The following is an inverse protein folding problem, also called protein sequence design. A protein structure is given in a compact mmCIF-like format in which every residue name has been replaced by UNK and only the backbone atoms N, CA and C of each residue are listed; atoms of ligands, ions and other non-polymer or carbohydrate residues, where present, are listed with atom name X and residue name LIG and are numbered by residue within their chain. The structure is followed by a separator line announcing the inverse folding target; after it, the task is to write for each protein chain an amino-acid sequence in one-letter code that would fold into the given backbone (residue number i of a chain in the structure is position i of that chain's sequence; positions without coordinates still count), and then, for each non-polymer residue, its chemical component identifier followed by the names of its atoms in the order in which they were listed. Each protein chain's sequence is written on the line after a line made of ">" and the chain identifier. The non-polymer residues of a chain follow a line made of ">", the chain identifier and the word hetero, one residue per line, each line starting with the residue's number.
data_IF_572032714752
#
_entry.id   IF_572032714752
#
_cell.length_a   1.000
_cell.length_b   1.000
_cell.length_c   1.000
_cell.angle_alpha   90.00
_cell.angle_beta   90.00
_cell.angle_gamma   90.00
#
_symmetry.space_group_name_H-M   'P 1'
#
loop_
_entity.id
_entity.type
_entity.pdbx_description
1 polymer ?
#
# COMPACT_ATOMS: atom_id res chain seq x y z
N UNK A 1 35.56 15.17 4.26
CA UNK A 1 34.19 14.66 3.88
C UNK A 1 33.95 14.46 2.61
N UNK A 2 33.42 13.58 2.46
CA UNK A 2 33.18 12.36 1.29
C UNK A 2 32.31 13.27 0.55
N UNK A 3 32.17 14.00 -0.58
CA UNK A 3 31.35 14.81 -1.27
C UNK A 3 30.98 14.07 -2.50
N UNK A 4 29.48 15.02 -3.20
CA UNK A 4 28.56 14.29 -4.06
C UNK A 4 29.31 15.71 -4.72
N UNK A 5 30.19 15.43 -6.01
CA UNK A 5 30.07 16.46 -6.87
C UNK A 5 29.47 16.58 -7.97
N UNK A 6 28.41 15.99 -8.62
CA UNK A 6 27.58 16.15 -9.29
C UNK A 6 26.20 14.76 -9.77
N UNK A 7 24.91 15.48 -8.76
CA UNK A 7 24.22 15.04 -9.68
C UNK A 7 23.24 15.24 -10.99
N UNK A 8 22.70 14.20 -12.01
CA UNK A 8 22.18 14.62 -13.39
C UNK A 8 21.79 13.72 -13.93
N UNK A 9 20.49 14.32 -14.32
CA UNK A 9 19.81 13.21 -15.36
C UNK A 9 20.63 12.61 -16.25
N UNK A 10 20.46 11.50 -16.59
CA UNK A 10 21.34 10.81 -17.61
C UNK A 10 20.65 11.20 -19.03
N UNK A 11 19.63 11.29 -19.41
CA UNK A 11 18.44 11.82 -19.97
C UNK A 11 17.57 12.46 -19.46
N UNK A 12 16.83 13.15 -20.87
CA UNK A 12 15.61 14.19 -20.20
C UNK A 12 14.53 12.98 -19.76
N UNK A 13 13.98 12.01 -20.33
CA UNK A 13 12.75 11.14 -20.31
C UNK A 13 13.28 9.62 -19.37
N UNK A 14 14.50 9.94 -19.10
CA UNK A 14 15.08 8.76 -18.06
C UNK A 14 15.35 8.69 -16.73
N UNK A 15 14.39 8.13 -16.08
CA UNK A 15 14.63 7.96 -14.75
C UNK A 15 16.09 7.64 -13.70
N UNK A 16 17.23 7.36 -14.74
CA UNK A 16 18.27 7.06 -14.39
C UNK A 16 19.08 8.52 -14.32
N UNK A 17 19.60 9.03 -12.83
CA UNK A 17 20.91 9.78 -12.39
C UNK A 17 22.30 9.32 -13.00
N UNK A 18 23.13 9.80 -12.96
CA UNK A 18 24.48 9.83 -13.16
C UNK A 18 25.10 10.97 -11.61
N UNK A 19 25.60 10.65 -11.01
CA UNK A 19 26.54 10.44 -9.82
C UNK A 19 27.86 10.44 -10.15
N UNK A 20 28.64 11.66 -9.68
CA UNK A 20 29.84 11.55 -9.52
C UNK A 20 30.42 11.19 -8.60
N UNK A 21 30.90 10.26 -7.92
CA UNK A 21 31.34 9.93 -6.73
C UNK A 21 32.64 10.07 -6.54
N UNK A 22 33.39 10.05 -4.97
CA UNK A 22 34.87 9.93 -5.21
C UNK A 22 35.05 8.71 -4.97
N UNK A 23 35.88 8.23 -5.41
CA UNK A 23 36.37 6.43 -4.83
C UNK A 23 38.00 6.88 -3.70
N UNK A 24 37.10 6.21 -2.54
CA UNK A 24 38.03 5.86 -1.65
C UNK A 24 39.36 5.13 -2.02
N UNK A 25 40.76 5.55 -1.52
CA UNK A 25 42.05 4.97 -1.48
C UNK A 25 41.87 3.25 -1.25
N UNK A 26 41.11 3.40 -0.23
CA UNK A 26 40.84 1.66 0.23
C UNK A 26 39.65 0.92 -0.86
N UNK A 27 38.58 1.78 -1.46
CA UNK A 27 37.45 0.80 -2.43
C UNK A 27 39.16 0.43 -3.92
N UNK A 28 39.58 1.62 -4.29
CA UNK A 28 40.43 1.31 -5.20
C UNK A 28 41.32 -0.26 -4.85
N UNK A 29 42.05 0.10 -4.25
CA UNK A 29 42.84 -1.00 -3.56
C UNK A 29 42.61 -2.23 -3.37
N UNK A 30 41.36 -2.24 -2.64
CA UNK A 30 40.16 -3.73 -3.17
C UNK A 30 39.77 -4.11 -4.28
N UNK A 31 39.79 -3.45 -4.96
CA UNK A 31 38.90 -3.56 -6.34
C UNK A 31 39.75 -3.01 -7.80
N UNK A 32 41.33 -2.54 -7.93
CA UNK A 32 41.70 -2.37 -8.93
C UNK A 32 42.35 -3.97 -9.77
N UNK A 33 42.51 -3.99 -8.91
CA UNK A 33 43.52 -5.63 -9.63
C UNK A 33 42.85 -6.18 -10.54
N UNK A 34 41.42 -6.91 -9.74
CA UNK A 34 39.85 -7.21 -10.78
C UNK A 34 39.36 -7.06 -11.72
N UNK A 35 39.23 -5.38 -11.10
CA UNK A 35 38.70 -4.63 -12.65
C UNK A 35 39.92 -4.78 -14.09
N UNK A 36 40.90 -4.55 -12.93
CA UNK A 36 41.77 -4.49 -14.26
C UNK A 36 42.01 -5.73 -14.64
N UNK A 37 41.65 -6.97 -14.50
CA UNK A 37 41.79 -8.30 -15.01
C UNK A 37 40.64 -8.72 -15.91
N UNK A 38 39.34 -8.18 -15.46
CA UNK A 38 38.13 -8.58 -15.48
C UNK A 38 37.46 -7.84 -16.86
N UNK A 39 37.92 -6.44 -16.75
CA UNK A 39 37.03 -5.67 -17.70
C UNK A 39 38.08 -4.45 -18.66
N UNK A 40 39.85 -4.27 -18.00
CA UNK A 40 40.56 -3.40 -18.68
C UNK A 40 40.74 -2.11 -18.00
N UNK A 41 39.98 -1.78 -16.58
CA UNK A 41 39.03 -0.74 -16.36
C UNK A 41 40.10 -0.76 -15.31
N UNK A 42 40.98 1.19 -14.90
CA UNK A 42 41.52 1.26 -14.28
C UNK A 42 40.42 2.29 -13.32
N UNK A 43 40.20 2.13 -11.94
CA UNK A 43 39.46 3.20 -11.12
C UNK A 43 40.17 4.42 -10.70
N UNK A 44 39.91 5.52 -11.27
CA UNK A 44 39.69 6.42 -10.98
C UNK A 44 39.84 7.00 -9.42
N UNK A 45 40.10 8.41 -9.68
CA UNK A 45 39.44 8.68 -8.22
C UNK A 45 38.01 9.46 -8.24
N UNK A 46 37.59 9.47 -9.38
CA UNK A 46 35.77 9.67 -9.21
C UNK A 46 34.93 8.40 -10.39
N UNK A 47 34.45 8.32 -10.09
CA UNK A 47 33.44 7.13 -10.33
C UNK A 47 32.25 7.58 -10.77
N UNK A 48 31.65 6.94 -11.41
CA UNK A 48 30.13 8.00 -12.12
C UNK A 48 28.80 6.55 -11.76
N UNK A 49 28.07 6.94 -11.06
CA UNK A 49 26.69 5.71 -10.56
C UNK A 49 25.62 6.41 -11.26
N UNK A 50 25.24 5.16 -11.89
CA UNK A 50 24.02 5.08 -12.36
C UNK A 50 22.69 5.02 -10.95
N UNK A 51 21.94 5.99 -10.70
CA UNK A 51 20.68 5.84 -9.47
C UNK A 51 19.35 6.06 -10.33
N UNK A 52 18.28 5.09 -9.81
CA UNK A 52 16.87 5.41 -10.47
C UNK A 52 16.55 5.91 -9.30
N UNK A 53 15.40 6.87 -9.43
CA UNK A 53 14.26 7.08 -8.03
C UNK A 53 12.88 7.18 -8.35
N UNK A 54 12.68 6.41 -7.04
CA UNK A 54 10.93 5.68 -7.63
C UNK A 54 9.78 6.71 -7.08
N UNK A 55 8.81 6.50 -7.32
CA UNK A 55 7.59 7.85 -7.05
C UNK A 55 8.22 8.53 -6.04
N UNK A 56 7.98 7.25 -4.93
CA UNK A 56 8.08 7.93 -3.28
C UNK A 56 9.42 8.73 -3.17
N UNK A 57 10.35 8.62 -4.31
CA UNK A 57 11.34 9.57 -4.28
C UNK A 57 12.91 8.92 -3.61
N UNK A 58 12.53 7.29 -3.33
CA UNK A 58 13.73 6.51 -2.84
C UNK A 58 14.65 5.88 -3.72
N UNK A 59 16.35 6.53 -3.73
CA UNK A 59 17.31 5.63 -4.38
C UNK A 59 17.14 4.60 -4.85
N UNK A 60 18.13 3.73 -5.57
CA UNK A 60 18.11 2.49 -6.28
C UNK A 60 19.29 3.08 -7.32
N UNK A 61 20.65 1.77 -6.80
CA UNK A 61 21.52 1.54 -7.70
C UNK A 61 20.79 1.17 -9.52
N UNK A 62 21.20 1.68 -10.21
CA UNK A 62 21.12 1.26 -11.19
C UNK A 62 21.63 0.40 -12.12
N UNK A 63 22.07 -0.78 -11.80
CA UNK A 63 22.56 -2.18 -12.09
C UNK A 63 22.19 -2.16 -13.55
N UNK A 64 23.30 -1.51 -14.87
CA UNK A 64 22.89 -2.40 -15.73
C UNK A 64 23.92 -3.84 -15.78
N UNK A 65 23.67 -4.57 -16.87
CA UNK A 65 24.04 -6.00 -16.87
C UNK A 65 25.50 -6.51 -16.38
N UNK A 66 25.90 -5.80 -14.94
CA UNK A 66 26.87 -6.30 -14.99
C UNK A 66 27.21 -7.22 -13.77
N UNK A 67 28.15 -8.22 -13.73
CA UNK A 67 28.35 -9.09 -12.94
C UNK A 67 29.70 -9.55 -12.54
N UNK A 68 30.00 -9.28 -11.72
CA UNK A 68 31.69 -9.94 -11.21
C UNK A 68 31.80 -8.69 -9.89
N UNK A 69 33.48 -8.28 -10.15
CA UNK A 69 33.84 -7.78 -9.16
C UNK A 69 33.64 -5.86 -9.32
N UNK A 70 33.30 -5.53 -10.69
CA UNK A 70 32.60 -4.30 -10.77
C UNK A 70 31.00 -3.89 -10.43
N UNK A 71 30.18 -4.96 -10.20
CA UNK A 71 28.74 -5.08 -9.68
C UNK A 71 29.07 -4.86 -7.89
N UNK A 72 29.85 -5.49 -7.31
CA UNK A 72 30.20 -5.71 -6.08
C UNK A 72 30.93 -4.33 -5.25
N UNK A 73 32.08 -3.55 -6.42
CA UNK A 73 32.36 -2.27 -6.53
C UNK A 73 31.28 -1.21 -6.06
N UNK A 74 30.45 -1.18 -7.15
CA UNK A 74 28.94 -0.51 -7.10
C UNK A 74 28.23 -0.51 -5.94
N UNK A 75 28.05 -1.69 -6.09
CA UNK A 75 27.31 -2.03 -4.67
C UNK A 75 27.93 -1.59 -3.19
N UNK A 76 28.79 -1.67 -3.10
CA UNK A 76 29.97 -1.03 -1.76
C UNK A 76 29.81 0.55 -2.02
N UNK A 77 30.22 1.32 -3.06
CA UNK A 77 30.26 2.59 -3.49
C UNK A 77 28.86 3.13 -3.52
N UNK A 78 27.95 2.72 -3.55
CA UNK A 78 26.76 3.26 -3.15
C UNK A 78 26.16 3.16 -2.07
N UNK A 79 26.47 1.71 -1.35
CA UNK A 79 26.19 1.86 0.29
C UNK A 79 26.85 2.99 0.87
N UNK A 80 28.36 3.29 0.63
CA UNK A 80 28.48 3.88 0.97
C UNK A 80 28.09 5.60 0.82
N UNK A 81 27.87 6.08 0.01
CA UNK A 81 26.85 7.12 -0.58
C UNK A 81 25.70 7.34 -0.14
N UNK A 82 24.80 6.36 -0.11
CA UNK A 82 23.40 6.34 0.16
C UNK A 82 22.76 7.27 0.85
N UNK A 83 22.96 7.42 2.13
CA UNK A 83 22.73 8.40 2.79
C UNK A 83 22.85 10.12 1.91
N UNK A 84 23.80 10.24 1.77
CA UNK A 84 23.90 11.85 0.81
C UNK A 84 23.39 11.69 -0.29
N UNK A 85 23.17 11.05 -0.99
CA UNK A 85 22.83 10.64 -2.09
C UNK A 85 21.13 11.48 -2.09
N UNK A 86 20.98 10.10 -1.33
CA UNK A 86 19.00 10.59 -0.67
C UNK A 86 18.88 11.70 -0.35
N UNK A 87 20.10 12.59 0.26
CA UNK A 87 19.68 13.80 0.28
C UNK A 87 19.75 14.63 -0.06
N UNK A 88 20.05 14.82 -0.84
CA UNK A 88 20.90 15.52 -2.36
C UNK A 88 19.44 15.42 -3.33
N UNK A 89 19.06 14.08 -3.66
CA UNK A 89 18.01 13.86 -4.28
C UNK A 89 16.77 14.59 -4.07
N UNK A 90 16.45 14.60 -2.31
CA UNK A 90 15.00 14.92 -1.40
C UNK A 90 15.14 16.44 -1.50
N UNK A 91 16.72 17.35 -1.79
CA UNK A 91 16.89 18.78 -1.77
C UNK A 91 16.30 18.75 -3.36
N UNK A 92 16.66 18.38 -4.10
CA UNK A 92 16.43 18.74 -5.41
C UNK A 92 14.38 18.59 -5.50
N UNK A 93 13.94 17.56 -5.46
CA UNK A 93 12.65 17.83 -5.04
C UNK A 93 11.96 18.73 -4.55
N UNK A 94 12.41 18.98 -3.48
CA UNK A 94 11.98 20.62 -2.54
C UNK A 94 12.08 21.24 -3.59
N UNK A 95 13.42 21.53 -4.27
CA UNK A 95 13.34 22.36 -5.30
C UNK A 95 12.81 22.59 -6.80
N UNK A 96 11.92 21.46 -7.12
CA UNK A 96 11.27 21.76 -7.85
C UNK A 96 12.69 21.11 -8.83
N UNK A 97 13.79 20.80 -9.24
CA UNK A 97 14.76 20.73 -10.13
C UNK A 97 14.83 19.20 -10.33
N UNK A 98 14.34 18.10 -9.93
CA UNK A 98 13.93 16.92 -10.44
C UNK A 98 12.33 17.01 -10.11
N UNK A 99 11.40 16.77 -11.07
CA UNK A 99 10.17 16.32 -10.92
C UNK A 99 10.48 14.39 -10.43
N UNK A 100 10.09 13.95 -9.85
CA UNK A 100 9.77 12.70 -9.81
C UNK A 100 9.13 11.98 -10.49
N UNK A 101 8.96 11.45 -11.76
CA UNK A 101 8.22 10.27 -12.47
C UNK A 101 7.02 10.37 -11.46
N UNK A 102 6.22 10.95 -10.68
CA UNK A 102 4.92 10.25 -10.56
C UNK A 102 3.93 9.77 -11.57
N UNK A 103 3.61 8.47 -11.70
CA UNK A 103 2.62 7.99 -12.83
C UNK A 103 1.75 8.76 -12.98
N UNK A 104 1.75 10.28 -13.11
CA UNK A 104 0.54 10.88 -14.14
C UNK A 104 0.36 10.16 -15.45
N UNK A 105 -0.77 9.72 -15.67
CA UNK A 105 -1.52 9.17 -16.97
C UNK A 105 -1.13 10.48 -18.29
N UNK A 106 -0.87 11.15 -17.45
CA UNK A 106 -0.85 12.16 -18.47
C UNK A 106 0.96 12.52 -19.22
N UNK A 107 1.76 12.15 -18.45
CA UNK A 107 3.75 12.32 -19.08
C UNK A 107 3.28 11.39 -20.25
N UNK A 108 2.74 10.31 -20.13
CA UNK A 108 2.69 9.18 -21.58
C UNK A 108 1.27 9.22 -22.27
N UNK A 109 0.92 10.35 -22.40
CA UNK A 109 0.01 10.91 -23.39
C UNK A 109 0.89 10.92 -24.59
N UNK A 110 0.26 10.22 -26.19
CA UNK A 110 1.07 9.95 -27.34
C UNK A 110 1.77 8.97 -27.19
N UNK A 111 2.24 8.15 -26.58
CA UNK A 111 2.80 7.16 -26.58
C UNK A 111 1.86 5.90 -26.87
N UNK A 112 2.23 4.97 -27.65
CA UNK A 112 1.64 3.89 -28.06
C UNK A 112 1.72 2.89 -27.15
N UNK A 113 0.21 2.31 -26.91
CA UNK A 113 -0.07 1.26 -25.59
C UNK A 113 -0.01 0.32 -27.06
N UNK A 114 0.63 -0.95 -27.18
CA UNK A 114 0.68 -2.11 -28.40
C UNK A 114 -0.73 -3.01 -27.75
N UNK A 115 -1.13 -3.20 -26.11
CA UNK A 115 -2.10 -3.74 -25.70
C UNK A 115 -3.47 -3.83 -26.88
N UNK A 116 -4.65 -4.53 -26.58
CA UNK A 116 -6.08 -4.74 -26.98
C UNK A 116 -7.13 -3.71 -26.06
N UNK A 117 -6.36 -4.25 -24.85
CA UNK A 117 -6.95 -3.66 -23.64
C UNK A 117 -6.65 -2.36 -22.87
N UNK A 118 -7.29 -1.84 -22.03
CA UNK A 118 -6.48 -0.60 -21.82
C UNK A 118 -5.23 -0.34 -20.95
N UNK A 119 -5.08 0.77 -20.81
CA UNK A 119 -3.64 0.46 -20.11
C UNK A 119 -3.84 0.39 -18.60
N UNK A 120 -3.44 -0.90 -18.19
CA UNK A 120 -3.19 -1.44 -16.59
C UNK A 120 -3.44 -0.24 -15.40
N UNK A 121 -4.31 0.04 -14.60
CA UNK A 121 -3.95 1.01 -13.51
C UNK A 121 -2.83 0.48 -12.86
N UNK A 122 -1.90 1.59 -12.09
CA UNK A 122 -1.11 1.13 -11.13
C UNK A 122 -2.09 0.05 -10.06
N UNK A 123 -1.45 -0.96 -9.31
CA UNK A 123 -1.67 -1.77 -8.05
C UNK A 123 -2.72 -2.61 -9.25
N UNK A 124 -3.16 -2.51 -10.16
CA UNK A 124 -3.81 -3.53 -11.11
C UNK A 124 -2.88 -4.88 -10.95
N UNK A 125 -3.89 -6.07 -11.04
CA UNK A 125 -3.01 -7.46 -11.16
C UNK A 125 -3.12 -7.62 -12.84
N UNK A 126 -2.44 -8.22 -13.17
CA UNK A 126 -2.13 -8.76 -14.64
C UNK A 126 -1.46 -9.83 -14.97
N UNK A 127 -2.06 -10.64 -16.08
CA UNK A 127 -1.01 -12.08 -16.41
C UNK A 127 0.04 -11.43 -17.38
N UNK A 128 1.05 -11.70 -17.65
CA UNK A 128 2.29 -11.24 -18.07
C UNK A 128 2.15 -12.53 -19.01
N UNK A 129 1.86 -12.47 -20.32
CA UNK A 129 1.87 -14.07 -21.37
C UNK A 129 3.41 -14.35 -21.77
N UNK A 130 3.84 -13.28 -21.87
CA UNK A 130 5.47 -13.96 -22.46
C UNK A 130 6.65 -14.32 -21.45
N UNK A 131 6.95 -15.45 -22.10
CA UNK A 131 8.26 -16.40 -21.15
C UNK A 131 7.24 -16.81 -20.02
N UNK A 132 6.24 -17.33 -19.72
CA UNK A 132 5.72 -17.75 -18.75
C UNK A 132 5.99 -17.18 -17.53
N UNK A 133 6.14 -15.87 -17.66
CA UNK A 133 6.49 -14.59 -16.57
C UNK A 133 5.56 -15.00 -15.54
N UNK A 134 4.10 -14.65 -15.84
CA UNK A 134 2.84 -15.48 -15.16
C UNK A 134 2.25 -13.80 -14.10
N UNK A 135 1.79 -13.88 -12.77
CA UNK A 135 0.72 -12.88 -12.73
C UNK A 135 1.94 -11.90 -11.79
N UNK A 136 1.70 -10.69 -12.01
CA UNK A 136 2.16 -10.01 -11.14
C UNK A 136 1.44 -8.30 -10.62
N UNK A 137 1.44 -7.36 -10.50
CA UNK A 137 1.12 -6.18 -9.80
C UNK A 137 1.70 -4.70 -10.63
N UNK A 138 1.33 -3.92 -11.36
CA UNK A 138 1.98 -3.25 -12.13
C UNK A 138 2.14 -1.91 -11.20
N UNK A 139 3.71 -1.71 -11.19
CA UNK A 139 4.41 -0.80 -10.22
C UNK A 139 4.51 0.28 -11.11
N UNK A 140 4.63 0.64 -12.55
CA UNK A 140 4.76 1.64 -13.15
C UNK A 140 4.61 1.44 -14.59
N UNK A 141 4.95 2.54 -15.34
CA UNK A 141 5.17 2.80 -16.83
C UNK A 141 6.24 3.42 -16.93
N UNK A 142 6.96 2.65 -18.38
CA UNK A 142 8.25 3.40 -19.00
C UNK A 142 7.89 3.31 -20.60
N UNK A 143 8.58 5.10 -20.65
CA UNK A 143 8.56 4.79 -22.41
C UNK A 143 9.76 4.81 -23.19
N UNK A 144 9.63 3.51 -24.06
CA UNK A 144 10.85 3.14 -25.46
C UNK A 144 10.46 3.08 -26.49
N UNK A 145 11.16 3.61 -26.96
CA UNK A 145 11.04 3.90 -28.51
C UNK A 145 9.40 4.48 -29.40
N UNK A 146 9.15 5.67 -28.17
CA UNK A 146 7.46 5.67 -28.69
C UNK A 146 6.33 4.99 -27.89
N UNK A 147 6.36 3.58 -27.78
CA UNK A 147 5.73 3.04 -26.90
C UNK A 147 5.70 2.92 -25.40
N UNK A 148 4.61 2.67 -24.58
CA UNK A 148 4.30 2.68 -23.50
C UNK A 148 4.35 1.13 -23.08
N UNK A 149 5.71 0.88 -22.26
CA UNK A 149 6.09 -0.22 -21.47
C UNK A 149 5.40 -0.02 -20.01
N UNK A 150 4.64 -1.30 -19.28
CA UNK A 150 4.25 -1.00 -18.24
C UNK A 150 5.24 -2.13 -17.55
N UNK A 151 6.04 -1.08 -16.29
CA UNK A 151 6.76 -2.04 -15.01
C UNK A 151 5.76 -2.91 -14.22
N UNK A 152 5.71 -4.86 -14.03
CA UNK A 152 5.13 -5.06 -13.34
C UNK A 152 5.82 -6.01 -12.46
N UNK A 153 5.84 -5.67 -10.80
CA UNK A 153 5.82 -6.71 -10.22
C UNK A 153 5.31 -8.01 -10.20
N UNK A 154 6.08 -8.86 -10.34
CA UNK A 154 5.89 -10.42 -10.72
C UNK A 154 6.04 -11.44 -9.22
N UNK A 155 4.65 -11.55 -9.24
CA UNK A 155 4.48 -12.64 -7.70
C UNK A 155 4.95 -13.78 -7.33
N UNK A 156 5.37 -14.59 -8.55
CA UNK A 156 6.22 -15.66 -8.30
C UNK A 156 7.05 -15.90 -9.70
N UNK A 157 7.69 -15.25 -10.20
CA UNK A 157 8.69 -15.18 -11.05
C UNK A 157 9.46 -16.37 -11.82
N UNK A 158 9.69 -16.97 -12.85
CA UNK A 158 10.57 -17.96 -13.05
C UNK A 158 11.87 -18.09 -12.12
N UNK A 159 12.75 -18.37 -11.72
CA UNK A 159 14.39 -18.45 -11.53
C UNK A 159 15.19 -18.44 -12.89
N UNK A 160 14.70 -18.37 -13.78
CA UNK A 160 15.35 -17.83 -14.54
C UNK A 160 15.53 -15.95 -14.90
N UNK A 161 14.01 -15.75 -14.46
CA UNK A 161 13.86 -14.13 -14.75
C UNK A 161 14.93 -13.52 -13.41
N UNK A 162 14.76 -14.14 -12.30
CA UNK A 162 15.12 -13.50 -10.99
C UNK A 162 17.30 -13.23 -11.11
N UNK A 163 16.84 -14.50 -12.12
CA UNK A 163 19.07 -14.70 -11.64
C UNK A 163 19.32 -13.82 -13.38
N UNK A 164 18.80 -13.98 -14.25
CA UNK A 164 19.15 -12.86 -15.20
C UNK A 164 18.90 -11.65 -14.86
N UNK A 165 17.93 -10.83 -13.99
CA UNK A 165 18.22 -9.44 -13.36
C UNK A 165 18.45 -9.08 -12.49
N UNK A 166 19.69 -9.66 -11.70
CA UNK A 166 20.42 -9.58 -10.58
C UNK A 166 19.54 -9.32 -9.38
N UNK A 167 18.19 -10.85 -9.29
CA UNK A 167 17.73 -10.53 -8.01
C UNK A 167 16.39 -10.19 -8.35
N UNK A 168 15.93 -9.07 -9.44
CA UNK A 168 14.96 -8.08 -9.30
C UNK A 168 13.58 -8.75 -9.81
N UNK A 169 12.41 -8.89 -9.53
CA UNK A 169 11.16 -9.51 -9.88
C UNK A 169 10.53 -8.74 -10.34
N UNK A 170 10.66 -7.74 -10.80
CA UNK A 170 10.29 -6.80 -11.85
C UNK A 170 10.05 -7.02 -13.36
N UNK A 171 9.22 -7.32 -14.30
CA UNK A 171 9.69 -7.08 -15.13
C UNK A 171 8.77 -6.18 -16.22
N UNK A 172 9.52 -5.59 -17.49
CA UNK A 172 9.04 -4.39 -18.30
C UNK A 172 8.01 -5.23 -19.40
N UNK A 173 7.32 -4.71 -19.60
CA UNK A 173 5.97 -5.66 -20.30
C UNK A 173 5.69 -4.85 -21.46
N UNK A 174 4.79 -4.98 -22.70
CA UNK A 174 4.41 -4.40 -23.82
C UNK A 174 2.59 -4.55 -23.83
N UNK A 175 2.06 -3.80 -23.92
CA UNK A 175 0.66 -4.17 -23.37
C UNK A 175 -0.07 -5.53 -24.52
N UNK A 176 1.17 -5.77 -25.28
CA UNK A 176 0.56 -7.15 -26.29
C UNK A 176 0.55 -8.58 -25.55
N UNK A 177 1.59 -8.38 -24.52
CA UNK A 177 2.09 -9.04 -23.67
C UNK A 177 1.50 -9.52 -22.38
N UNK A 178 0.39 -8.40 -22.19
CA UNK A 178 -0.29 -8.52 -20.56
C UNK A 178 -1.82 -8.61 -21.38
N UNK A 179 -2.12 -9.23 -20.49
CA UNK A 179 -3.27 -9.68 -20.10
C UNK A 179 -4.14 -9.17 -18.89
N UNK A 180 -5.20 -8.68 -18.69
CA UNK A 180 -6.33 -8.02 -17.42
C UNK A 180 -6.21 -9.38 -16.62
N UNK A 181 -5.24 -9.79 -15.40
CA UNK A 181 -6.23 -10.99 -14.62
C UNK A 181 -7.20 -11.16 -14.83
N UNK A 182 -7.89 -12.26 -15.45
CA UNK A 182 -8.87 -12.51 -14.38
C UNK A 182 -9.07 -12.38 -12.82
N UNK A 183 -10.71 -11.50 -12.86
CA UNK A 183 -10.52 -11.23 -11.30
C UNK A 183 -10.81 -12.27 -10.65
N UNK A 184 -9.44 -12.78 -9.68
CA UNK A 184 -9.38 -14.35 -8.59
C UNK A 184 -11.26 -14.16 -8.40
N UNK A 185 -11.19 -15.27 -9.05
CA UNK A 185 -12.75 -16.11 -8.77
C UNK A 185 -12.73 -16.37 -7.70
N UNK A 186 -13.42 -15.45 -6.80
CA UNK A 186 -13.72 -15.00 -5.65
C UNK A 186 -13.87 -16.03 -5.02
N UNK A 187 -12.91 -16.39 -3.57
CA UNK A 187 -12.51 -17.68 -3.11
C UNK A 187 -14.28 -17.77 -2.55
N UNK A 188 -15.47 -18.54 -2.34
CA UNK A 188 -16.20 -18.32 -1.87
C UNK A 188 -15.79 -18.29 -0.03
N UNK A 189 -16.64 -16.53 0.20
CA UNK A 189 -16.78 -16.40 1.48
C UNK A 189 -16.62 -17.10 3.17
N UNK A 190 -17.33 -17.92 2.29
CA UNK A 190 -17.92 -18.86 3.77
C UNK A 190 -17.07 -19.97 4.27
N UNK A 191 -15.43 -19.63 3.52
CA UNK A 191 -14.68 -20.65 4.29
C UNK A 191 -13.52 -19.80 5.23
N UNK A 192 -13.43 -18.57 5.05
CA UNK A 192 -12.96 -18.06 5.43
C UNK A 192 -12.57 -17.13 6.85
N UNK A 193 -14.22 -17.09 7.07
CA UNK A 193 -14.77 -16.41 8.06
C UNK A 193 -14.99 -17.85 8.83
N UNK A 194 -14.25 -18.35 9.99
CA UNK A 194 -14.30 -19.23 11.03
C UNK A 194 -14.77 -18.04 12.04
N UNK A 195 -15.74 -18.80 13.09
CA UNK A 195 -16.51 -17.66 14.09
C UNK A 195 -15.54 -18.09 15.09
N UNK A 196 -14.28 -16.80 16.03
CA UNK A 196 -13.81 -17.85 16.90
C UNK A 196 -15.00 -17.65 18.29
N UNK A 197 -15.16 -18.74 19.00
CA UNK A 197 -15.95 -18.33 19.96
C UNK A 197 -15.52 -17.65 21.58
N UNK A 198 -15.49 -16.31 21.77
CA UNK A 198 -14.97 -15.31 22.63
C UNK A 198 -14.79 -15.55 23.72
N UNK A 199 -14.27 -16.19 24.74
CA UNK A 199 -14.28 -16.34 26.35
C UNK A 199 -14.13 -14.73 26.69
N UNK A 200 -15.12 -14.71 27.76
CA UNK A 200 -15.09 -13.33 28.19
C UNK A 200 -14.31 -12.39 29.18
N UNK A 201 -12.92 -11.65 28.34
CA UNK A 201 -11.93 -11.35 29.41
C UNK A 201 -12.30 -10.51 30.14
N UNK A 202 -12.63 -10.90 31.81
CA UNK A 202 -12.39 -10.09 33.17
C UNK A 202 -11.68 -8.56 32.91
N UNK A 203 -12.41 -7.67 33.38
CA UNK A 203 -11.78 -6.53 33.68
C UNK A 203 -11.19 -5.85 32.75
N UNK A 204 -11.68 -4.85 31.98
CA UNK A 204 -11.70 -3.71 32.00
C UNK A 204 -13.00 -2.76 32.97
N UNK A 205 -12.39 -2.17 34.26
CA UNK A 205 -13.16 -1.14 35.05
C UNK A 205 -13.23 0.05 34.32
N UNK A 206 -14.49 0.39 33.72
CA UNK A 206 -15.04 2.12 33.46
C UNK A 206 -14.95 2.13 31.77
N UNK A 207 -15.18 1.41 31.04
CA UNK A 207 -14.92 1.49 29.57
C UNK A 207 -15.72 0.30 29.07
N UNK A 208 -16.81 0.00 28.34
CA UNK A 208 -17.88 -0.68 27.96
C UNK A 208 -17.08 -1.05 26.79
N UNK A 209 -15.62 -1.90 26.94
CA UNK A 209 -15.20 -1.76 25.46
C UNK A 209 -15.42 -4.05 24.84
N UNK A 210 -16.13 -3.43 24.20
CA UNK A 210 -15.72 -5.05 23.39
C UNK A 210 -14.71 -5.54 22.84
N UNK A 211 -13.84 -6.51 22.38
CA UNK A 211 -12.91 -6.32 21.88
C UNK A 211 -12.95 -7.26 20.95
N UNK A 212 -12.80 -7.52 19.64
CA UNK A 212 -12.83 -8.29 18.19
C UNK A 212 -11.44 -9.03 18.20
N UNK A 213 -11.43 -10.22 17.76
CA UNK A 213 -10.30 -10.95 17.52
C UNK A 213 -10.30 -11.40 15.77
N UNK A 214 -9.79 -11.01 14.89
CA UNK A 214 -9.85 -11.50 13.45
C UNK A 214 -8.33 -12.39 13.48
N UNK A 215 -8.03 -13.27 12.00
CA UNK A 215 -7.36 -13.75 11.66
C UNK A 215 -6.87 -13.27 10.54
N UNK A 216 -6.16 -12.19 10.25
CA UNK A 216 -6.12 -11.78 8.56
C UNK A 216 -5.38 -12.39 7.76
N UNK A 217 -5.41 -13.67 7.56
CA UNK A 217 -4.63 -13.90 6.14
C UNK A 217 -5.35 -13.50 5.00
N UNK A 218 -4.67 -12.47 4.24
CA UNK A 218 -4.95 -11.54 3.27
C UNK A 218 -5.76 -10.87 2.76
N UNK A 219 -6.13 -10.17 3.95
CA UNK A 219 -7.61 -9.17 3.94
C UNK A 219 -6.94 -7.47 3.48
N UNK A 220 -7.78 -6.69 2.76
CA UNK A 220 -7.28 -5.37 2.71
C UNK A 220 -7.95 -4.34 3.73
N UNK A 221 -7.47 -4.56 5.01
CA UNK A 221 -7.73 -3.76 5.90
C UNK A 221 -8.44 -2.71 6.10
N UNK A 222 -8.21 -1.99 5.11
CA UNK A 222 -8.67 -0.33 4.89
C UNK A 222 -9.99 -0.37 4.09
N UNK A 223 -10.17 -1.19 3.45
CA UNK A 223 -11.52 -1.40 2.96
C UNK A 223 -12.82 -1.88 3.68
N UNK A 224 -12.43 -3.37 4.34
CA UNK A 224 -13.19 -3.56 4.81
C UNK A 224 -13.51 -3.05 6.62
N UNK A 225 -12.41 -2.27 7.18
CA UNK A 225 -12.86 -1.48 7.99
C UNK A 225 -14.03 -0.06 7.59
N UNK A 226 -13.86 0.36 6.27
CA UNK A 226 -14.63 0.98 5.80
C UNK A 226 -15.91 1.17 5.45
N UNK A 227 -16.08 -0.43 5.18
CA UNK A 227 -17.42 -1.17 5.18
C UNK A 227 -17.90 -1.39 6.60
N UNK A 228 -17.41 -2.09 7.46
CA UNK A 228 -18.08 -1.93 8.68
C UNK A 228 -18.26 -0.92 9.26
N UNK A 229 -17.73 0.34 9.49
CA UNK A 229 -17.74 1.78 9.87
C UNK A 229 -19.13 2.36 9.04
N UNK A 230 -19.31 2.00 7.79
CA UNK A 230 -20.88 2.16 7.03
C UNK A 230 -21.87 0.93 7.62
N UNK A 231 -21.80 0.21 7.88
CA UNK A 231 -22.86 -0.86 8.34
C UNK A 231 -23.21 -0.40 10.04
N UNK A 232 -22.31 0.11 10.11
CA UNK A 232 -22.41 0.54 11.67
C UNK A 232 -23.61 1.96 11.85
N UNK A 233 -23.13 2.70 10.54
CA UNK A 233 -23.43 3.61 10.44
C UNK A 233 -25.40 3.42 9.83
N UNK A 234 -25.36 2.75 9.40
CA UNK A 234 -26.66 2.15 8.73
C UNK A 234 -27.35 1.60 9.76
N UNK A 235 -26.92 0.79 10.86
CA UNK A 235 -27.61 0.93 12.16
C UNK A 235 -27.86 1.50 13.33
N UNK A 236 -27.16 2.34 12.74
CA UNK A 236 -27.84 3.67 13.59
C UNK A 236 -26.84 3.96 14.93
N UNK A 237 -25.59 3.43 14.98
CA UNK A 237 -24.39 3.95 15.74
C UNK A 237 -24.08 5.16 15.55
N UNK A 238 -23.87 6.31 16.14
CA UNK A 238 -23.66 7.54 15.43
C UNK A 238 -21.95 7.36 15.98
N UNK A 239 -21.25 7.49 15.21
CA UNK A 239 -19.89 8.00 15.32
C UNK A 239 -19.70 9.40 16.17
N UNK A 240 -19.89 8.87 17.43
CA UNK A 240 -19.07 10.28 18.45
C UNK A 240 -18.11 10.59 17.99
N UNK A 241 -17.31 11.79 17.91
CA UNK A 241 -15.93 12.80 17.53
C UNK A 241 -14.53 11.69 18.71
N UNK A 242 -14.73 10.44 19.55
CA UNK A 242 -14.32 10.18 20.30
C UNK A 242 -14.10 8.21 20.22
N UNK A 243 -14.77 7.71 18.99
CA UNK A 243 -14.65 6.59 18.75
C UNK A 243 -13.24 6.06 17.55
N UNK A 244 -12.14 6.40 18.54
CA UNK A 244 -11.22 6.57 17.73
C UNK A 244 -10.69 5.12 17.73
N UNK A 245 -10.79 4.27 16.71
CA UNK A 245 -9.99 2.92 16.53
C UNK A 245 -8.79 2.67 16.48
N UNK A 246 -8.27 1.93 17.60
CA UNK A 246 -6.85 1.94 18.14
C UNK A 246 -6.30 0.27 17.50
N UNK A 247 -5.20 0.58 16.66
CA UNK A 247 -4.00 -0.06 16.55
C UNK A 247 -4.43 -2.05 16.17
N UNK A 248 -3.74 -2.17 15.34
CA UNK A 248 -3.17 -3.97 15.32
C UNK A 248 -1.91 -4.12 15.92
N UNK A 249 -2.02 -5.18 16.44
CA UNK A 249 -0.74 -5.71 17.00
C UNK A 249 -0.59 -7.06 16.36
N UNK A 250 0.70 -7.04 15.25
CA UNK A 250 1.35 -7.48 14.38
C UNK A 250 2.16 -9.06 15.99
N UNK A 251 1.32 -9.89 15.93
CA UNK A 251 1.85 -11.22 16.71
C UNK A 251 2.54 -11.87 15.50
N UNK A 252 3.28 -12.33 14.83
CA UNK A 252 3.84 -13.23 14.07
C UNK A 252 2.79 -13.14 12.62
N UNK A 253 2.02 -14.03 12.02
CA UNK A 253 1.75 -13.89 10.72
C UNK A 253 -0.02 -13.04 11.02
N UNK A 254 -0.75 -13.37 12.47
CA UNK A 254 -1.87 -12.62 12.28
C UNK A 254 -2.09 -11.43 12.30
N UNK A 255 -2.87 -10.66 12.29
CA UNK A 255 -3.07 -9.32 12.54
C UNK A 255 -4.07 -9.24 13.16
N UNK A 256 -4.49 -8.80 14.59
CA UNK A 256 -5.45 -8.83 15.10
C UNK A 256 -5.74 -6.81 15.29
N UNK A 257 -6.94 -7.44 15.29
CA UNK A 257 -8.19 -6.10 14.65
C UNK A 257 -9.47 -5.63 15.85
N UNK A 258 -8.69 -5.08 17.02
CA UNK A 258 -9.73 -4.67 17.90
C UNK A 258 -10.39 -3.44 17.68
N UNK A 259 -11.78 -3.28 17.70
CA UNK A 259 -12.87 -2.49 17.67
C UNK A 259 -13.25 -2.37 18.95
N UNK A 260 -12.60 -0.97 19.74
CA UNK A 260 -13.19 -0.72 20.71
C UNK A 260 -14.22 0.19 20.41
N UNK A 261 -15.94 0.39 20.80
CA UNK A 261 -17.17 0.72 20.72
C UNK A 261 -17.22 1.70 21.85
N UNK A 262 -17.58 2.47 22.13
CA UNK A 262 -17.48 3.91 23.73
C UNK A 262 -18.76 4.25 23.34
N UNK A 263 -19.38 3.37 24.24
CA UNK A 263 -20.99 3.94 24.52
C UNK A 263 -21.09 5.11 25.79
N UNK A 264 -20.96 6.23 24.62
CA UNK A 264 -20.98 7.28 26.08
C UNK A 264 -21.95 7.97 26.34
N UNK A 265 -23.46 7.17 25.79
CA UNK A 265 -24.66 7.50 26.22
C UNK A 265 -25.67 6.45 27.01
N UNK A 266 -26.46 6.87 27.80
CA UNK A 266 -26.83 5.95 28.86
C UNK A 266 -28.23 5.46 27.83
N UNK A 267 -27.36 3.93 27.70
CA UNK A 267 -28.70 2.50 27.31
C UNK A 267 -28.98 2.05 28.57
N UNK A 268 -29.75 1.60 29.08
CA UNK A 268 -30.32 0.66 29.77
C UNK A 268 -29.08 -0.19 30.03
N UNK A 269 -29.06 -0.76 31.54
CA UNK A 269 -27.72 -1.53 31.76
C UNK A 269 -27.45 -3.09 31.34
N UNK A 270 -28.47 -3.47 30.62
CA UNK A 270 -28.80 -4.94 29.59
C UNK A 270 -28.65 -5.11 28.54
N UNK A 271 -27.86 -4.27 27.27
CA UNK A 271 -27.62 -4.27 26.34
C UNK A 271 -26.12 -4.03 25.68
N UNK A 272 -25.77 -5.62 26.61
CA UNK A 272 -24.40 -6.22 26.07
C UNK A 272 -24.78 -7.08 24.25
N UNK A 273 -25.30 -7.03 23.45
CA UNK A 273 -25.59 -7.61 22.55
C UNK A 273 -25.15 -6.68 21.20
N UNK A 274 -24.19 -7.80 20.34
CA UNK A 274 -23.84 -7.00 19.41
C UNK A 274 -24.96 -6.86 18.21
N UNK A 275 -25.67 -5.92 17.44
CA UNK A 275 -26.69 -5.59 16.75
C UNK A 275 -26.56 -6.88 15.78
N UNK A 276 -28.03 -8.13 15.69
CA UNK A 276 -27.66 -9.40 14.88
C UNK A 276 -27.42 -9.10 13.61
N UNK A 277 -27.41 -7.76 13.15
CA UNK A 277 -27.41 -7.54 11.58
C UNK A 277 -25.79 -6.94 11.22
N UNK A 278 -24.83 -6.85 12.44
CA UNK A 278 -23.09 -6.84 12.31
C UNK A 278 -22.91 -8.12 12.28
N UNK A 279 -23.42 -8.90 13.13
CA UNK A 279 -23.10 -10.25 13.36
C UNK A 279 -23.23 -11.14 11.84
N UNK A 280 -25.10 -10.87 11.76
CA UNK A 280 -25.41 -11.82 9.95
C UNK A 280 -24.20 -11.38 9.21
N UNK A 281 -23.38 -10.09 9.25
CA UNK A 281 -22.55 -9.39 8.12
C UNK A 281 -21.31 -10.28 8.01
N UNK A 282 -21.02 -9.96 9.55
CA UNK A 282 -19.39 -10.12 9.67
C UNK A 282 -19.26 -12.03 9.12
N UNK A 283 -20.39 -12.53 9.70
CA UNK A 283 -21.00 -14.30 9.33
C UNK A 283 -20.70 -14.90 8.19
N UNK A 284 -21.45 -13.84 6.75
CA UNK A 284 -22.02 -14.46 5.52
C UNK A 284 -21.68 -13.49 5.02
N UNK A 285 -20.53 -12.38 5.17
CA UNK A 285 -20.23 -11.78 3.76
C UNK A 285 -21.61 -10.62 3.15
N UNK A 286 -23.18 -11.02 3.57
CA UNK A 286 -23.62 -10.08 2.99
C UNK A 286 -24.09 -9.25 3.82
N UNK A 287 -24.39 -7.78 3.03
CA UNK A 287 -24.91 -6.80 3.24
C UNK A 287 -26.46 -6.61 3.74
N UNK A 288 -26.90 -6.53 5.31
CA UNK A 288 -28.03 -6.76 5.13
C UNK A 288 -29.47 -6.03 5.31
N UNK A 289 -30.30 -6.40 3.91
CA UNK A 289 -31.34 -5.67 3.57
C UNK A 289 -31.77 -4.11 4.47
N UNK A 290 -31.35 -2.96 3.72
CA UNK A 290 -31.11 -1.96 4.17
C UNK A 290 -33.07 -1.59 4.86
N UNK A 291 -34.20 -2.09 4.36
CA UNK A 291 -35.55 -2.27 5.01
C UNK A 291 -35.62 -3.38 6.51
N UNK A 292 -34.56 -4.51 6.53
CA UNK A 292 -34.63 -5.37 7.43
C UNK A 292 -33.43 -5.00 8.72
N UNK A 293 -32.83 -4.05 8.64
CA UNK A 293 -32.29 -3.48 9.27
C UNK A 293 -32.88 -2.34 10.28
N UNK A 294 -33.85 -1.07 9.93
CA UNK A 294 -34.84 -0.36 10.21
C UNK A 294 -35.76 -0.85 10.83
N UNK A 295 -36.32 -2.26 10.48
CA UNK A 295 -37.24 -3.27 11.31
C UNK A 295 -37.22 -3.90 12.85
N UNK A 296 -35.72 -4.07 12.22
CA UNK A 296 -35.17 -4.95 14.02
C UNK A 296 -34.97 -3.90 15.05
N UNK A 297 -34.67 -2.67 14.90
CA UNK A 297 -34.28 -1.70 15.88
C UNK A 297 -35.48 -1.13 16.55
N UNK A 298 -36.34 -1.39 17.31
CA UNK A 298 -37.80 -1.44 18.30
C UNK A 298 -37.99 -0.04 17.91
N UNK A 299 -39.40 0.07 18.56
CA UNK A 299 -39.96 1.25 18.39
C UNK A 299 -39.84 2.73 18.99
N UNK A 300 -38.96 3.28 18.15
CA UNK A 300 -38.52 5.23 18.13
C UNK A 300 -39.72 5.61 19.56
N UNK A 301 -39.23 5.86 20.71
CA UNK A 301 -40.79 6.32 22.13
C UNK A 301 -40.83 7.70 21.51
N UNK A 302 -41.50 8.58 21.06
CA UNK A 302 -41.74 9.97 20.99
C UNK A 302 -42.00 10.37 22.24
N UNK A 303 -41.70 11.01 22.64
CA UNK A 303 -41.61 11.87 24.06
C UNK A 303 -42.72 12.45 23.61
N UNK A 304 -43.54 12.39 24.65
CA UNK A 304 -45.22 12.80 24.94
C UNK A 304 -44.81 14.17 25.29
N UNK A 305 -45.31 15.43 24.34
CA UNK A 305 -45.63 16.63 25.30
C UNK A 305 -46.13 16.99 26.58
N UNK A 306 -45.95 16.96 27.87
CA UNK A 306 -46.56 17.60 28.49
C UNK A 306 -48.01 17.98 28.44
N UNK A 307 -49.15 17.66 29.26
CA UNK A 307 -50.29 17.91 28.96
C UNK A 307 -50.52 19.15 29.74
N UNK A 308 -50.72 20.68 29.09
CA UNK A 308 -51.32 21.65 29.93
C UNK A 308 -51.98 21.81 30.71
N UNK A 309 -52.07 21.13 32.13
CA UNK A 309 -53.44 21.31 33.37
C UNK A 309 -54.20 22.78 32.62
N UNK A 310 -55.59 22.88 32.54
CA UNK A 310 -56.30 24.36 32.19
C UNK A 310 -55.92 24.75 33.68
N UNK A 311 -56.22 26.12 33.37
CA UNK A 311 -56.10 26.98 34.98
C UNK A 311 -57.55 26.89 35.44
N UNK A 312 -57.84 26.60 36.70
CA UNK A 312 -59.01 27.23 37.29
C UNK A 312 -59.21 28.66 37.28
N UNK A 313 -61.00 28.32 36.87
CA UNK A 313 -61.47 29.82 36.77
C UNK A 313 -61.44 30.89 37.73
N UNK A 314 -61.21 32.05 37.63
CA UNK A 314 -60.90 33.33 38.84
C UNK A 314 -62.75 33.55 39.05
N UNK A 315 -62.87 33.24 40.19
CA UNK A 315 -64.45 33.68 40.93
C UNK A 315 -64.15 35.07 41.14
N UNK A 316 -64.41 36.12 40.79
CA UNK A 316 -64.66 37.81 41.04
C UNK A 316 -66.10 37.54 41.19
N UNK A 317 -66.46 38.14 42.56
CA UNK A 317 -67.51 38.86 43.31
C UNK A 317 -66.81 40.02 43.93
#
# INVERSE_FOLDING_TARGET
>A
MTNITKLFRSAPSSDVFNVDLEVSDQLQDKYEDELREEHDIELGGIHMLGVTIDPEGNIQLDQGHIYGAFLEFEQELFAQYAPLIQFEVDRMIRAGEIEVLGVDPETYKGLRYSGKNPVPALGQEVEATINDLGRGVVVGYQAIDGYLGVNVELTNPPKWHVRDNGGRTTGLLFGVEIDPSPAPEAPELKERARPVSLSWADNCEGLYTTAYRFHADGLDLETEVGEIAEIMKDVGYKSTPLGKVWFSRERGKDIELIIALSNSGYLPKHSGMVPATVKDYLETGKRPDAEIAKRKSGPSFSKSKPQHEPAAPSMSM
#
